data_IF_534786673353
#
_entry.id   IF_534786673353
#
_cell.length_a   1.000
_cell.length_b   1.000
_cell.length_c   1.000
_cell.angle_alpha   90.00
_cell.angle_beta   90.00
_cell.angle_gamma   90.00
#
_symmetry.space_group_name_H-M   'P 1'
#
loop_
_entity.id
_entity.type
_entity.pdbx_description
1 polymer ?
#
# COMPACT_ATOMS: atom_id res chain seq x y z
N UNK A 1 16.04 -1.26 7.86
CA UNK A 1 14.76 -1.27 8.18
C UNK A 1 13.49 -1.56 6.63
N UNK A 2 12.74 -2.46 7.21
CA UNK A 2 11.80 -2.31 6.17
C UNK A 2 10.30 -1.74 6.40
N UNK A 3 10.23 -1.95 7.93
CA UNK A 3 8.91 -0.80 8.43
C UNK A 3 9.49 -0.39 9.43
N UNK A 4 9.03 0.90 9.95
CA UNK A 4 9.22 1.21 10.87
C UNK A 4 7.26 2.15 11.25
N UNK A 5 7.21 1.80 13.07
CA UNK A 5 5.86 2.12 13.23
C UNK A 5 6.07 2.76 14.78
N UNK A 6 5.36 3.37 15.42
CA UNK A 6 5.17 3.50 16.33
C UNK A 6 5.64 2.26 17.38
N UNK A 7 5.10 1.66 17.57
CA UNK A 7 5.17 0.30 18.11
C UNK A 7 6.90 -0.67 18.07
N UNK A 8 7.31 0.57 16.75
CA UNK A 8 9.10 -0.31 16.01
C UNK A 8 9.43 -0.73 15.01
N UNK A 9 10.50 -0.85 14.97
CA UNK A 9 11.04 -1.32 13.35
C UNK A 9 10.74 -3.28 13.41
N UNK A 10 10.86 -3.11 12.15
CA UNK A 10 10.65 -4.00 11.37
C UNK A 10 11.96 -4.51 10.43
N UNK A 11 12.16 -5.47 10.62
CA UNK A 11 13.69 -5.54 9.35
C UNK A 11 12.64 -6.55 8.03
N UNK A 12 13.39 -6.65 7.07
CA UNK A 12 12.54 -6.96 5.54
C UNK A 12 12.66 -8.90 6.24
N UNK A 13 13.58 -8.85 7.12
CA UNK A 13 13.51 -10.81 7.67
C UNK A 13 12.06 -10.63 8.78
N UNK A 14 11.96 -9.92 9.26
CA UNK A 14 10.74 -10.19 10.28
C UNK A 14 9.66 -10.15 9.22
N UNK A 15 9.03 -8.95 8.60
CA UNK A 15 8.46 -8.83 7.35
C UNK A 15 8.02 -9.63 6.93
N UNK A 16 8.93 -10.54 6.43
CA UNK A 16 8.85 -12.09 5.54
C UNK A 16 8.93 -13.02 5.89
N UNK A 17 9.29 -12.81 6.99
CA UNK A 17 9.08 -14.62 7.95
C UNK A 17 7.37 -14.16 8.64
N UNK A 18 6.80 -12.68 8.94
CA UNK A 18 5.26 -12.60 9.27
C UNK A 18 4.34 -12.98 7.70
N UNK A 19 4.86 -12.65 6.94
CA UNK A 19 4.47 -12.90 5.71
C UNK A 19 4.14 -14.22 4.84
N UNK A 20 5.33 -15.23 5.05
CA UNK A 20 5.17 -16.89 5.23
C UNK A 20 4.16 -17.16 5.56
N UNK A 21 4.47 -16.87 7.30
CA UNK A 21 3.20 -17.40 8.38
C UNK A 21 1.50 -17.63 7.65
N UNK A 22 1.53 -15.86 7.47
CA UNK A 22 0.03 -15.48 6.48
C UNK A 22 -0.14 -16.36 5.47
N UNK A 23 0.68 -16.21 4.68
CA UNK A 23 0.46 -17.35 3.37
C UNK A 23 0.27 -18.80 3.80
N UNK A 24 1.28 -19.24 4.45
CA UNK A 24 0.61 -20.93 4.84
C UNK A 24 -0.62 -21.10 5.44
N UNK A 25 -0.91 -19.90 6.29
CA UNK A 25 -2.18 -20.07 6.86
C UNK A 25 -3.65 -19.67 5.81
N UNK A 26 -3.37 -19.00 4.73
CA UNK A 26 -4.09 -18.78 3.67
C UNK A 26 -4.11 -20.49 2.91
N UNK A 27 -3.08 -20.75 2.75
CA UNK A 27 -3.09 -22.00 2.01
C UNK A 27 -3.11 -23.39 3.01
N UNK A 28 -3.23 -23.23 4.30
CA UNK A 28 -3.88 -25.19 4.94
C UNK A 28 -5.35 -24.52 4.89
N UNK A 29 -5.90 -23.33 4.87
CA UNK A 29 -7.13 -22.35 4.29
C UNK A 29 -7.83 -23.06 2.98
N UNK A 30 -6.93 -23.69 1.77
CA UNK A 30 -7.35 -24.03 0.59
C UNK A 30 -7.22 -23.01 -0.53
N UNK A 31 -6.77 -22.03 0.18
CA UNK A 31 -6.52 -21.13 -0.94
C UNK A 31 -5.81 -21.83 -2.01
N UNK A 32 -6.09 -21.28 -3.36
CA UNK A 32 -5.81 -21.34 -4.80
C UNK A 32 -4.48 -20.50 -5.07
N UNK A 33 -3.80 -20.23 -5.93
CA UNK A 33 -3.45 -18.99 -6.50
C UNK A 33 -4.63 -18.45 -7.82
N UNK A 34 -4.73 -17.27 -7.55
CA UNK A 34 -5.56 -16.57 -8.15
C UNK A 34 -7.16 -16.27 -7.14
N UNK A 35 -7.22 -16.99 -6.16
CA UNK A 35 -8.22 -16.73 -5.32
C UNK A 35 -7.78 -14.91 -5.20
N UNK A 36 -9.22 -14.79 -4.49
CA UNK A 36 -9.36 -13.01 -3.67
C UNK A 36 -9.08 -13.46 -2.23
N UNK A 37 -8.54 -12.26 -1.72
CA UNK A 37 -7.85 -11.94 -0.61
C UNK A 37 -8.36 -10.59 -0.08
N UNK A 38 -9.27 -10.37 0.85
CA UNK A 38 -10.02 -9.41 0.90
C UNK A 38 -8.86 -9.32 2.47
N UNK A 39 -8.24 -7.80 2.34
CA UNK A 39 -7.39 -7.20 3.82
C UNK A 39 -7.87 -6.11 4.53
N UNK A 40 -9.09 -6.47 5.06
CA UNK A 40 -9.72 -5.64 6.56
C UNK A 40 -8.57 -5.32 7.28
N UNK A 41 -8.28 -3.90 7.32
CA UNK A 41 -6.76 -3.34 8.15
C UNK A 41 -7.68 -2.08 8.47
N UNK A 42 -7.06 -1.45 9.16
CA UNK A 42 -6.18 0.22 9.43
C UNK A 42 -4.87 -0.06 9.77
N UNK A 43 -4.59 1.26 9.17
CA UNK A 43 -2.90 1.48 9.05
C UNK A 43 -2.21 0.55 9.97
N UNK A 44 -1.62 -0.56 9.61
CA UNK A 44 -0.35 -0.92 10.47
C UNK A 44 -0.01 -2.30 9.84
N UNK A 45 1.56 -2.43 10.65
CA UNK A 45 2.38 -3.35 10.14
C UNK A 45 2.18 -4.50 9.59
N UNK A 46 0.85 -5.14 10.17
CA UNK A 46 -0.08 -6.07 10.19
C UNK A 46 -0.66 -6.53 8.34
N UNK A 47 -1.22 -5.30 8.11
CA UNK A 47 -1.53 -5.22 6.44
C UNK A 47 -0.30 -4.96 5.94
N UNK A 48 0.85 -4.80 5.67
CA UNK A 48 1.67 -5.06 5.00
C UNK A 48 2.23 -6.74 4.95
N UNK A 49 2.29 -7.32 6.17
CA UNK A 49 2.58 -8.23 5.99
C UNK A 49 1.84 -9.42 5.72
N UNK A 50 0.10 -9.13 5.43
CA UNK A 50 -0.52 -9.97 4.76
C UNK A 50 -0.79 -9.37 3.13
N UNK A 51 -0.42 -8.23 2.78
CA UNK A 51 -0.22 -7.84 1.80
C UNK A 51 0.49 -8.78 0.93
N UNK A 52 1.65 -9.40 1.91
CA UNK A 52 2.75 -9.98 1.03
C UNK A 52 2.88 -11.40 1.20
N UNK A 53 1.86 -11.63 2.54
CA UNK A 53 1.31 -13.27 2.35
C UNK A 53 0.41 -13.47 1.60
N UNK A 54 -0.45 -12.56 0.98
CA UNK A 54 -1.11 -13.28 0.14
C UNK A 54 -0.76 -13.08 -1.27
N UNK A 55 0.28 -12.25 -1.68
CA UNK A 55 1.16 -12.54 -3.03
C UNK A 55 2.22 -13.46 -2.99
N UNK A 56 2.79 -13.94 -1.79
CA UNK A 56 3.88 -15.16 -1.96
C UNK A 56 3.09 -16.61 -1.94
N UNK A 57 1.84 -16.64 -1.90
CA UNK A 57 0.86 -17.75 -2.30
C UNK A 57 0.40 -17.72 -3.51
N UNK A 58 0.21 -16.73 -4.16
CA UNK A 58 -0.50 -16.29 -5.63
C UNK A 58 -1.52 -15.91 -5.24
N UNK A 59 -2.23 -15.58 -4.16
CA UNK A 59 -3.67 -14.80 -3.90
C UNK A 59 -3.93 -13.22 -4.84
N UNK A 60 -4.50 -12.94 -4.77
CA UNK A 60 -5.13 -11.74 -5.03
C UNK A 60 -5.24 -10.60 -4.31
N UNK A 61 -4.92 -9.60 -3.97
CA UNK A 61 -5.19 -8.43 -2.79
C UNK A 61 -6.17 -8.41 -3.16
N UNK A 62 -6.93 -7.77 -1.93
CA UNK A 62 -8.01 -6.33 -2.18
C UNK A 62 -7.90 -5.46 -0.37
N UNK A 63 -7.25 -4.68 -0.92
CA UNK A 63 -6.99 -3.79 0.56
C UNK A 63 -8.41 -3.51 0.75
N UNK A 64 -8.85 -3.55 2.38
CA UNK A 64 -10.05 -2.49 2.59
C UNK A 64 -10.04 -2.15 4.32
N UNK A 65 -10.34 -0.85 4.34
CA UNK A 65 -10.13 0.09 5.48
C UNK A 65 -11.14 -0.26 6.53
N UNK A 66 -10.92 -1.04 7.41
CA UNK A 66 -11.88 -1.09 8.31
C UNK A 66 -12.39 -0.06 9.41
N UNK A 67 -11.94 1.30 8.75
CA UNK A 67 -12.48 2.48 9.23
C UNK A 67 -13.95 3.09 8.21
N UNK A 68 -13.99 2.09 7.07
CA UNK A 68 -15.38 2.50 6.44
C UNK A 68 -16.41 1.84 6.87
N UNK A 69 -17.65 2.77 6.29
CA UNK A 69 -18.86 2.62 6.72
C UNK A 69 -19.37 0.79 6.81
N UNK A 70 -20.09 -0.03 7.52
CA UNK A 70 -20.93 -1.36 7.67
C UNK A 70 -21.10 -1.79 6.32
N UNK A 71 -22.16 -0.86 5.74
CA UNK A 71 -22.99 -0.92 4.81
C UNK A 71 -21.56 -0.92 3.25
N UNK A 72 -20.41 -0.22 3.26
CA UNK A 72 -19.42 -0.16 1.94
C UNK A 72 -18.83 -1.46 2.35
N UNK A 73 -18.56 -1.70 3.29
CA UNK A 73 -17.48 -3.10 3.85
C UNK A 73 -18.30 -4.09 3.10
N UNK A 74 -19.33 -4.07 3.52
CA UNK A 74 -20.60 -5.32 3.16
C UNK A 74 -20.72 -4.97 1.33
N UNK A 75 -20.90 -4.72 1.30
CA UNK A 75 -20.72 -3.91 -0.71
C UNK A 75 -19.63 -4.17 -1.23
N UNK A 76 -18.69 -4.29 -0.90
CA UNK A 76 -16.78 -4.78 -1.39
C UNK A 76 -17.06 -5.95 -0.94
N UNK A 77 -17.12 -6.32 0.34
CA UNK A 77 -17.77 -8.58 0.81
C UNK A 77 -18.08 -8.97 0.02
N UNK A 78 -19.15 -8.39 -0.73
CA UNK A 78 -20.51 -9.05 -1.47
C UNK A 78 -20.00 -8.82 -2.92
N UNK A 79 -19.86 -7.76 -3.25
CA UNK A 79 -18.69 -8.02 -4.77
C UNK A 79 -17.51 -8.81 -4.87
N UNK A 80 -17.14 -9.44 -4.11
CA UNK A 80 -15.95 -10.59 -3.87
C UNK A 80 -16.03 -11.75 -4.15
N UNK A 81 -17.68 -12.39 -4.27
CA UNK A 81 -18.35 -13.03 -4.40
C UNK A 81 -17.61 -14.59 -3.10
N UNK A 82 -18.00 -15.47 -2.94
CA UNK A 82 -18.31 -16.88 -1.99
C UNK A 82 -16.96 -17.08 -1.83
N UNK A 83 -16.12 -17.35 -2.75
CA UNK A 83 -14.97 -17.64 -3.08
C UNK A 83 -13.67 -17.10 -1.94
N UNK A 84 -14.20 -15.99 -1.75
CA UNK A 84 -12.94 -14.87 -1.31
C UNK A 84 -12.55 -15.93 0.00
N UNK A 85 -11.81 -14.92 0.58
CA UNK A 85 -10.97 -15.30 1.81
C UNK A 85 -10.51 -13.75 2.56
N UNK A 86 -11.10 -13.89 3.73
CA UNK A 86 -10.49 -12.68 5.08
C UNK A 86 -9.74 -12.25 5.78
N UNK A 87 -9.14 -11.91 5.47
CA UNK A 87 -7.66 -11.41 6.54
C UNK A 87 -7.54 -10.07 7.51
N UNK A 88 -7.98 -10.43 8.39
CA UNK A 88 -8.28 -9.00 9.65
C UNK A 88 -7.19 -8.96 10.94
N UNK A 89 -7.07 -8.33 11.35
CA UNK A 89 -7.03 -7.98 13.42
C UNK A 89 -8.13 -8.64 14.30
N UNK A 90 -8.20 -8.89 15.18
CA UNK A 90 -9.23 -8.64 16.27
C UNK A 90 -9.44 -7.19 16.22
N UNK A 91 -8.15 -6.41 16.55
CA UNK A 91 -8.41 -5.19 17.04
C UNK A 91 -9.19 -4.47 15.43
N UNK A 92 -9.28 -4.72 14.40
CA UNK A 92 -9.88 -3.97 13.49
C UNK A 92 -11.03 -4.97 12.93
N UNK A 93 -11.08 -5.82 13.61
CA UNK A 93 -12.61 -6.53 13.73
C UNK A 93 -13.57 -6.04 14.38
N UNK A 94 -14.59 -5.21 14.50
CA UNK A 94 -15.21 -4.07 14.90
C UNK A 94 -16.71 -5.15 15.48
N UNK A 95 -16.83 -6.13 14.87
CA UNK A 95 -18.44 -7.10 14.50
C UNK A 95 -19.03 -6.29 13.56
N UNK A 96 -18.55 -5.25 13.24
CA UNK A 96 -19.89 -4.16 12.14
C UNK A 96 -20.04 -4.96 11.22
N UNK A 97 -19.17 -5.77 10.21
CA UNK A 97 -19.06 -6.30 9.22
C UNK A 97 -19.36 -8.05 9.98
N UNK A 98 -20.44 -8.64 9.66
CA UNK A 98 -20.66 -9.71 9.27
C UNK A 98 -20.44 -10.24 7.89
N UNK A 99 -19.32 -11.42 7.95
CA UNK A 99 -19.11 -12.29 7.31
C UNK A 99 -20.27 -12.93 6.79
N UNK A 100 -20.65 -13.02 5.41
CA UNK A 100 -21.53 -13.87 5.14
C UNK A 100 -21.16 -15.53 5.03
N UNK A 101 -22.03 -16.65 5.67
CA UNK A 101 -21.29 -17.17 5.90
C UNK A 101 -20.84 -18.56 4.57
N UNK A 102 -21.11 -17.76 3.42
CA UNK A 102 -20.33 -17.87 2.09
C UNK A 102 -18.54 -17.50 1.83
N UNK A 103 -18.50 -17.48 2.73
CA UNK A 103 -16.80 -16.73 2.53
C UNK A 103 -15.69 -17.85 3.12
N UNK A 104 -15.16 -18.32 2.49
CA UNK A 104 -14.18 -19.42 2.20
C UNK A 104 -13.58 -19.92 3.16
N UNK A 105 -12.99 -18.52 3.79
CA UNK A 105 -12.43 -18.92 5.61
C UNK A 105 -12.53 -17.07 5.80
N UNK A 106 -12.28 -16.84 6.85
CA UNK A 106 -11.48 -15.92 8.02
C UNK A 106 -10.40 -16.05 8.60
N UNK A 107 -9.56 -15.15 8.65
CA UNK A 107 -8.56 -15.35 9.26
C UNK A 107 -8.29 -14.14 10.20
N UNK A 108 -8.21 -14.38 11.72
CA UNK A 108 -8.00 -13.08 12.51
C UNK A 108 -6.28 -13.55 12.82
N UNK A 109 -5.57 -12.82 12.49
CA UNK A 109 -4.01 -12.56 12.81
C UNK A 109 -3.71 -12.57 14.10
N UNK A 110 -4.34 -12.28 15.04
CA UNK A 110 -4.50 -12.13 16.93
C UNK A 110 -4.45 -13.78 17.28
N UNK A 111 -5.06 -14.75 16.95
CA UNK A 111 -4.62 -16.10 17.27
C UNK A 111 -3.56 -16.08 16.67
N UNK A 112 -2.43 -16.55 17.96
CA UNK A 112 -1.20 -16.89 17.89
C UNK A 112 -1.27 -18.48 17.38
N UNK A 113 -1.79 -19.57 16.97
CA UNK A 113 -2.28 -20.42 16.76
C UNK A 113 -2.37 -20.47 15.27
N UNK A 114 -2.88 -19.55 14.57
CA UNK A 114 -2.87 -19.47 13.33
C UNK A 114 -1.36 -18.93 12.79
N UNK A 115 -0.93 -18.31 13.31
CA UNK A 115 0.64 -17.75 13.10
C UNK A 115 1.72 -18.43 13.62
N UNK A 116 1.55 -19.72 14.63
CA UNK A 116 2.44 -20.94 14.94
C UNK A 116 3.23 -21.92 14.10
N UNK A 117 2.80 -21.62 12.62
CA UNK A 117 3.37 -22.58 11.42
C UNK A 117 4.53 -22.47 11.30
N UNK A 118 5.50 -23.12 10.91
CA UNK A 118 6.54 -23.36 10.17
C UNK A 118 7.07 -22.58 9.68
N UNK A 119 8.12 -21.61 8.90
CA UNK A 119 8.36 -20.89 7.86
C UNK A 119 8.86 -21.93 7.27
N UNK A 120 8.64 -22.81 7.04
CA UNK A 120 8.81 -23.81 5.68
C UNK A 120 8.50 -23.00 4.99
N UNK A 121 9.72 -23.31 3.73
CA UNK A 121 9.48 -22.95 2.12
C UNK A 121 7.96 -22.86 1.69
N UNK A 122 7.32 -21.70 1.91
CA UNK A 122 5.85 -22.18 1.09
C UNK A 122 6.49 -22.90 -0.73
N UNK A 123 5.27 -23.06 -0.64
CA UNK A 123 5.33 -23.64 -2.21
C UNK A 123 5.65 -22.98 -3.72
N UNK A 124 6.36 -23.04 -4.11
CA UNK A 124 7.24 -22.58 -5.15
C UNK A 124 5.89 -22.54 -5.94
N UNK A 125 4.79 -21.44 -6.14
CA UNK A 125 4.06 -21.27 -7.23
C UNK A 125 4.49 -20.76 -8.27
N UNK A 126 3.83 -20.78 -9.80
CA UNK A 126 4.77 -20.45 -11.11
C UNK A 126 4.40 -18.87 -10.65
N UNK A 127 5.39 -18.10 -10.88
CA UNK A 127 5.59 -16.49 -10.75
C UNK A 127 4.72 -16.25 -12.20
N UNK A 128 3.90 -16.01 -12.59
CA UNK A 128 2.87 -15.65 -13.59
C UNK A 128 2.75 -14.24 -13.55
N UNK A 129 3.67 -13.11 -14.10
CA UNK A 129 3.63 -11.93 -14.16
C UNK A 129 1.93 -11.25 -14.73
N UNK A 130 1.01 -12.02 -15.26
CA UNK A 130 0.09 -11.67 -16.19
C UNK A 130 -1.05 -11.73 -15.20
N UNK A 131 -0.66 -12.62 -13.65
CA UNK A 131 -1.74 -13.03 -12.93
C UNK A 131 -1.94 -11.33 -12.29
N UNK A 132 -3.39 -11.63 -11.87
CA UNK A 132 -3.82 -10.58 -10.96
C UNK A 132 -2.70 -10.37 -9.62
N UNK A 133 -2.36 -9.13 -8.98
CA UNK A 133 -1.72 -8.72 -8.14
C UNK A 133 -2.80 -7.98 -7.23
N UNK A 134 -4.15 -7.29 -7.74
CA UNK A 134 -4.47 -6.20 -6.67
C UNK A 134 -5.80 -6.05 -7.46
N UNK A 135 -6.66 -6.42 -6.47
CA UNK A 135 -8.38 -5.28 -6.68
C UNK A 135 -8.29 -4.03 -5.49
N UNK A 136 -8.26 -3.02 -6.32
CA UNK A 136 -8.92 -1.39 -5.67
C UNK A 136 -10.10 -1.15 -5.61
N UNK A 137 -10.86 -0.97 -4.82
CA UNK A 137 -12.19 -0.31 -5.00
C UNK A 137 -12.10 1.35 -5.01
N UNK A 138 -12.89 2.03 -6.44
CA UNK A 138 -12.58 3.20 -6.23
C UNK A 138 -14.10 3.52 -6.16
N UNK A 139 -14.48 4.69 -5.77
CA UNK A 139 -15.74 5.84 -6.15
C UNK A 139 -15.79 5.54 -7.33
N UNK A 140 -16.86 4.82 -7.68
CA UNK A 140 -17.26 5.02 -9.29
C UNK A 140 -17.98 6.53 -9.30
N UNK A 141 -18.38 6.55 -10.39
CA UNK A 141 -18.85 7.79 -11.39
C UNK A 141 -20.26 8.04 -11.06
N UNK A 142 -21.04 6.54 -10.61
CA UNK A 142 -21.96 5.92 -10.46
C UNK A 142 -22.50 6.13 -8.66
N UNK A 143 -21.87 6.42 -7.84
CA UNK A 143 -21.58 5.83 -6.28
C UNK A 143 -21.38 5.02 -5.93
N UNK A 144 -21.43 3.79 -6.94
CA UNK A 144 -21.31 2.17 -7.02
C UNK A 144 -19.63 2.36 -6.95
N UNK A 145 -18.86 1.71 -5.59
CA UNK A 145 -17.79 1.35 -6.15
C UNK A 145 -17.44 -0.06 -7.34
N UNK A 146 -15.88 0.15 -8.07
CA UNK A 146 -15.78 -0.16 -9.09
C UNK A 146 -14.36 -0.66 -8.50
N UNK A 147 -14.18 -2.26 -8.79
CA UNK A 147 -13.31 -3.03 -8.05
C UNK A 147 -12.17 -2.67 -9.11
N UNK A 148 -10.94 -2.25 -9.40
CA UNK A 148 -10.41 -2.06 -10.70
C UNK A 148 -9.37 -3.26 -10.39
N UNK A 149 -8.66 -3.80 -11.31
CA UNK A 149 -8.24 -5.44 -11.80
C UNK A 149 -6.56 -4.95 -12.27
N UNK A 150 -5.56 -5.00 -11.12
CA UNK A 150 -4.15 -5.13 -11.56
C UNK A 150 -3.23 -6.20 -11.75
N UNK A 151 -2.47 -5.84 -12.46
CA UNK A 151 -1.76 -7.53 -12.60
C UNK A 151 -0.14 -7.27 -12.43
N UNK A 152 0.55 -8.59 -11.92
CA UNK A 152 1.83 -8.20 -11.20
C UNK A 152 2.54 -7.35 -12.22
N UNK A 153 2.77 -7.61 -13.58
CA UNK A 153 3.68 -7.08 -14.73
C UNK A 153 3.33 -5.71 -14.81
N UNK A 154 2.40 -4.69 -14.89
CA UNK A 154 2.11 -3.39 -14.91
C UNK A 154 2.39 -2.69 -13.66
N UNK A 155 2.80 -3.48 -12.01
CA UNK A 155 2.87 -2.96 -10.84
C UNK A 155 4.26 -2.95 -11.28
N UNK A 156 5.01 -4.31 -11.32
CA UNK A 156 6.13 -4.09 -11.76
C UNK A 156 7.00 -3.51 -12.96
N UNK A 157 6.09 -2.96 -13.93
CA UNK A 157 6.52 -1.95 -14.76
C UNK A 157 6.88 -0.95 -14.37
N UNK A 158 5.74 -0.49 -13.31
CA UNK A 158 5.59 1.33 -12.67
C UNK A 158 7.30 1.35 -11.52
N UNK A 159 7.66 -0.08 -10.52
CA UNK A 159 8.24 0.24 -9.86
C UNK A 159 9.89 0.58 -10.20
N UNK A 160 9.87 -0.76 -11.85
CA UNK A 160 11.23 -0.01 -12.43
C UNK A 160 11.43 1.37 -13.04
N UNK A 161 10.15 1.92 -13.63
CA UNK A 161 10.71 3.37 -13.72
C UNK A 161 10.18 4.15 -12.58
N UNK A 162 9.44 3.67 -11.91
CA UNK A 162 9.67 5.15 -10.56
C UNK A 162 10.57 5.13 -9.51
N UNK A 163 11.23 3.89 -9.37
CA UNK A 163 12.24 4.34 -8.43
C UNK A 163 13.45 4.73 -9.28
N UNK A 164 13.84 4.87 -10.00
CA UNK A 164 14.58 5.77 -10.91
C UNK A 164 14.09 7.14 -10.46
N UNK A 165 12.79 7.61 -10.92
CA UNK A 165 12.22 8.66 -11.01
C UNK A 165 12.56 9.80 -9.31
N UNK A 166 12.12 9.22 -8.54
CA UNK A 166 12.26 9.09 -6.93
C UNK A 166 13.85 9.13 -6.79
N UNK A 167 14.90 8.73 -7.52
CA UNK A 167 16.08 8.29 -7.16
C UNK A 167 16.35 7.73 -5.73
N UNK A 168 15.59 6.43 -5.42
CA UNK A 168 15.41 5.68 -3.95
C UNK A 168 16.55 4.89 -4.25
N UNK A 169 17.26 4.66 -2.87
CA UNK A 169 18.38 3.50 -2.56
C UNK A 169 17.55 2.80 -0.88
N UNK A 170 18.85 2.17 -0.87
CA UNK A 170 18.49 1.17 0.65
C UNK A 170 18.38 2.44 1.90
N UNK A 171 19.24 3.47 1.49
CA UNK A 171 18.93 4.59 2.88
C UNK A 171 17.64 5.42 2.64
N UNK A 172 16.81 5.20 1.49
CA UNK A 172 15.94 5.87 1.50
C UNK A 172 14.72 6.07 2.66
N UNK A 173 14.10 7.07 2.97
CA UNK A 173 13.11 6.59 4.45
C UNK A 173 11.79 7.17 3.49
N UNK A 174 10.68 6.46 3.41
CA UNK A 174 9.71 6.62 2.73
C UNK A 174 8.22 7.16 3.20
N UNK A 175 7.36 8.06 3.74
CA UNK A 175 6.31 8.04 4.26
C UNK A 175 5.13 7.29 4.09
N UNK A 176 4.18 6.48 4.56
CA UNK A 176 3.01 6.02 4.03
C UNK A 176 2.26 6.85 4.56
N UNK A 177 2.19 8.01 3.93
CA UNK A 177 0.83 8.54 4.24
C UNK A 177 -0.57 8.34 3.80
N UNK A 178 -0.52 7.99 2.67
CA UNK A 178 -1.61 7.55 1.36
C UNK A 178 -2.76 6.64 2.37
N UNK A 179 -4.40 6.90 2.15
CA UNK A 179 -5.00 5.33 2.61
C UNK A 179 -4.42 4.67 1.90
N UNK A 180 -4.61 2.97 2.64
CA UNK A 180 -3.84 1.83 2.21
C UNK A 180 -5.07 1.30 1.39
N UNK A 181 -5.77 1.93 1.29
CA UNK A 181 -7.37 1.62 -0.18
C UNK A 181 -6.66 2.33 -1.06
N UNK A 182 -5.99 3.11 -1.54
CA UNK A 182 -6.05 4.62 -2.75
C UNK A 182 -4.16 3.50 -3.38
N UNK A 183 -5.09 3.63 -4.21
CA UNK A 183 -3.88 3.22 -5.41
C UNK A 183 -2.02 3.86 -5.50
N UNK A 184 -2.46 5.26 -5.20
CA UNK A 184 -0.89 5.88 -4.81
C UNK A 184 -0.16 5.26 -3.49
N UNK A 185 -1.33 4.35 -2.73
CA UNK A 185 -0.39 3.83 -1.39
C UNK A 185 0.90 2.79 -1.80
N UNK A 186 1.04 2.30 -3.15
CA UNK A 186 1.15 0.95 -3.71
C UNK A 186 2.86 2.17 -3.81
N UNK A 187 3.14 2.99 -4.41
CA UNK A 187 3.75 3.77 -4.97
C UNK A 187 5.19 3.82 -3.67
N UNK A 188 4.14 4.47 -2.82
CA UNK A 188 5.15 4.53 -1.59
C UNK A 188 5.41 3.29 -0.81
N UNK A 189 4.85 2.05 -0.79
CA UNK A 189 5.44 0.69 -0.44
C UNK A 189 6.31 0.57 -1.14
N UNK A 190 5.60 0.04 -2.63
CA UNK A 190 6.81 -0.84 -3.57
C UNK A 190 7.69 -0.02 -3.79
N UNK A 191 7.86 1.17 -4.55
CA UNK A 191 9.09 1.56 -4.65
C UNK A 191 10.57 1.83 -3.57
N UNK A 192 10.28 2.22 -2.47
CA UNK A 192 10.97 1.50 -1.29
C UNK A 192 11.73 0.51 -0.92
N UNK A 193 10.69 -1.08 -1.15
CA UNK A 193 10.93 -1.64 -0.68
C UNK A 193 11.62 -2.36 -1.52
N UNK A 194 11.63 -1.94 -2.85
CA UNK A 194 12.05 -2.64 -4.13
C UNK A 194 13.94 -2.47 -4.10
N UNK A 195 14.14 -1.22 -3.75
CA UNK A 195 15.32 -0.97 -3.14
C UNK A 195 15.87 -1.58 -1.62
N UNK A 196 15.43 -1.96 -0.95
CA UNK A 196 15.66 -2.02 0.60
C UNK A 196 15.56 -1.02 1.19
N UNK A 197 14.59 0.34 1.41
CA UNK A 197 14.77 1.23 1.61
C UNK A 197 13.50 1.23 3.12
N UNK A 198 13.37 2.34 3.77
CA UNK A 198 12.55 2.01 4.67
C UNK A 198 11.09 2.75 4.29
N UNK A 199 9.98 2.07 4.72
CA UNK A 199 8.84 2.56 4.82
C UNK A 199 8.49 2.97 6.50
N UNK A 200 7.65 4.18 6.22
CA UNK A 200 7.61 4.71 7.73
C UNK A 200 6.31 5.29 7.76
N UNK A 201 5.35 4.13 8.78
CA UNK A 201 3.68 4.37 8.76
C UNK A 201 3.47 6.09 9.22
N UNK A 202 2.91 6.38 9.23
CA UNK A 202 2.08 7.52 9.63
C UNK A 202 1.43 7.22 10.57
N UNK A 203 1.43 7.45 11.95
CA UNK A 203 1.17 7.53 13.09
C UNK A 203 0.80 8.85 13.92
N UNK A 204 1.63 9.47 13.75
CA UNK A 204 1.78 10.97 14.46
C UNK A 204 0.99 11.84 13.42
N UNK A 205 1.10 12.61 14.32
CA UNK A 205 0.77 14.44 12.76
C UNK A 205 2.07 14.21 11.72
N UNK A 206 0.89 14.37 10.25
CA UNK A 206 1.29 14.37 9.58
C UNK A 206 3.20 15.39 9.44
N UNK A 207 2.92 16.27 10.27
CA UNK A 207 4.30 17.41 10.08
C UNK A 207 5.31 16.90 11.18
N UNK A 208 5.13 15.88 12.00
CA UNK A 208 6.11 15.38 12.75
C UNK A 208 6.27 14.15 11.91
N UNK A 209 6.16 13.53 11.58
CA UNK A 209 6.57 12.21 10.79
C UNK A 209 7.12 12.69 9.09
N UNK A 210 6.73 13.37 8.83
CA UNK A 210 7.66 14.14 7.76
C UNK A 210 9.08 14.61 7.86
N UNK A 211 9.12 15.05 9.37
CA UNK A 211 10.66 15.69 9.92
C UNK A 211 11.85 14.08 9.67
N UNK A 212 11.29 12.85 9.55
CA UNK A 212 12.09 11.39 10.05
C UNK A 212 12.29 11.10 8.86
N UNK A 213 11.80 11.59 8.04
CA UNK A 213 11.57 10.67 5.73
C UNK A 213 12.91 11.97 5.00
N UNK A 214 12.76 10.78 4.00
CA UNK A 214 13.66 11.92 2.52
C UNK A 214 12.47 11.81 2.16
N UNK A 215 11.33 11.40 1.59
CA UNK A 215 10.58 11.24 0.57
C UNK A 215 9.05 10.94 1.54
N UNK A 216 8.54 11.78 0.55
CA UNK A 216 6.60 11.61 0.74
C UNK A 216 6.16 11.75 -0.60
N UNK A 217 4.94 11.07 -0.56
CA UNK A 217 3.63 11.34 -1.69
C UNK A 217 2.58 11.94 -1.19
N UNK A 218 2.43 13.13 -1.40
CA UNK A 218 1.28 14.03 -1.34
C UNK A 218 0.21 14.45 -2.52
N UNK A 219 -0.89 15.05 -1.82
CA UNK A 219 -1.56 16.06 -2.65
C UNK A 219 -0.56 17.19 -2.46
N UNK A 220 -1.14 17.74 -3.71
CA UNK A 220 -0.55 19.46 -4.13
C UNK A 220 -1.61 20.29 -2.79
N UNK A 221 -2.65 19.93 -2.29
CA UNK A 221 -3.31 20.58 -1.86
C UNK A 221 -2.59 20.56 -0.24
N UNK A 222 -2.89 19.13 0.34
CA UNK A 222 -1.41 19.14 1.51
C UNK A 222 -0.20 20.04 1.37
N UNK A 223 0.57 19.36 0.57
CA UNK A 223 2.06 19.96 -0.26
C UNK A 223 2.27 21.61 0.40
N UNK A 224 0.69 21.91 -0.11
CA UNK A 224 0.59 23.73 -0.53
C UNK A 224 0.43 24.34 1.23
N UNK A 225 -0.08 23.79 2.00
CA UNK A 225 -0.14 24.03 3.43
C UNK A 225 1.08 23.67 4.59
N UNK A 226 2.00 22.90 3.74
CA UNK A 226 3.43 23.11 4.39
C UNK A 226 4.20 24.19 4.18
N UNK A 227 5.76 24.64 5.41
CA UNK A 227 6.68 24.83 5.02
C UNK A 227 7.71 24.34 4.80
N UNK A 228 8.89 24.27 3.66
CA UNK A 228 9.64 23.31 3.17
C UNK A 228 10.77 23.20 4.17
N UNK A 229 10.98 24.58 4.75
CA UNK A 229 12.30 24.70 5.38
C UNK A 229 12.35 23.94 7.00
N UNK A 230 10.74 23.33 7.66
CA UNK A 230 10.69 22.90 8.38
C UNK A 230 11.09 21.20 7.98
N UNK A 231 11.53 20.72 6.82
CA UNK A 231 11.94 19.79 6.36
C UNK A 231 12.73 19.59 6.44
N UNK A 232 14.19 19.92 6.92
CA UNK A 232 15.35 19.58 5.75
C UNK A 232 16.00 18.42 5.98
N UNK A 233 15.35 17.10 6.10
CA UNK A 233 15.56 15.93 5.24
C UNK A 233 15.05 15.50 4.29
N UNK A 234 13.96 16.51 3.72
CA UNK A 234 13.42 15.88 2.64
C UNK A 234 13.84 15.91 1.73
N UNK A 235 14.53 14.81 0.66
CA UNK A 235 14.99 15.30 -0.72
C UNK A 235 14.12 15.46 -1.78
N UNK A 236 13.08 14.60 -1.81
CA UNK A 236 12.47 14.61 -2.59
C UNK A 236 10.88 14.54 -1.88
N UNK A 237 9.91 15.81 -3.09
CA UNK A 237 8.19 15.63 -2.75
C UNK A 237 8.02 15.03 -3.91
N UNK A 238 6.85 13.85 -3.36
CA UNK A 238 5.95 13.87 -4.84
C UNK A 238 4.64 14.18 -4.99
N UNK A 239 3.66 14.67 -5.97
CA UNK A 239 2.48 15.13 -5.69
C UNK A 239 1.77 14.59 -6.76
N UNK A 240 0.35 13.50 -6.29
CA UNK A 240 -0.62 13.27 -7.28
C UNK A 240 -2.26 13.56 -6.93
N UNK A 241 -3.08 13.48 -7.85
CA UNK A 241 -4.55 13.57 -7.61
C UNK A 241 -4.76 14.48 -8.04
N UNK A 242 -4.24 15.84 -8.14
CA UNK A 242 -4.81 16.81 -7.76
C UNK A 242 -3.74 17.57 -9.45
N UNK A 243 -4.13 18.89 -9.77
CA UNK A 243 -3.28 20.13 -10.27
C UNK A 243 -2.08 20.50 -9.31
N UNK A 244 -0.50 20.46 -9.81
CA UNK A 244 0.38 20.90 -9.30
C UNK A 244 0.25 22.26 -9.33
N UNK A 245 -0.13 23.28 -8.68
CA UNK A 245 0.09 24.67 -8.45
C UNK A 245 1.37 25.27 -8.49
N UNK A 246 2.22 26.09 -9.66
CA UNK A 246 3.54 26.19 -9.80
C UNK A 246 3.89 27.01 -8.67
N UNK A 247 3.21 27.88 -8.09
CA UNK A 247 3.65 28.53 -6.51
C UNK A 247 3.87 27.68 -5.37
N UNK A 248 3.44 26.29 -5.61
CA UNK A 248 3.84 25.55 -4.64
C UNK A 248 4.77 24.78 -4.97
N UNK A 249 5.26 24.41 -6.75
CA UNK A 249 6.54 24.11 -6.67
C UNK A 249 7.31 24.36 -6.25
N UNK A 250 7.76 25.96 -6.84
CA UNK A 250 8.70 26.70 -6.96
C UNK A 250 9.15 26.88 -5.23
N UNK A 251 7.80 27.12 -4.57
CA UNK A 251 8.81 27.27 -2.73
C UNK A 251 9.34 26.19 -2.36
N UNK A 252 9.32 24.79 -3.05
CA UNK A 252 9.87 23.72 -2.93
C UNK A 252 11.17 23.54 -3.46
N UNK A 253 11.26 24.11 -4.74
CA UNK A 253 12.62 23.87 -5.28
C UNK A 253 13.34 24.94 -4.67
N UNK A 254 13.09 25.99 -4.32
CA UNK A 254 13.62 27.37 -3.71
C UNK A 254 14.76 26.63 -2.56
N UNK A 255 14.01 25.70 -2.02
CA UNK A 255 15.14 25.17 -0.94
C UNK A 255 15.37 23.88 -1.03
N UNK A 256 16.02 23.55 -2.66
CA UNK A 256 17.06 22.51 -2.86
C UNK A 256 16.27 21.06 -2.99
N UNK A 257 14.44 21.46 -2.84
CA UNK A 257 14.44 19.82 -2.69
C UNK A 257 14.18 19.50 -3.99
N UNK A 258 13.58 18.43 -4.52
CA UNK A 258 13.54 18.30 -5.68
C UNK A 258 11.63 17.91 -5.87
N UNK A 259 11.02 18.27 -6.63
CA UNK A 259 9.98 17.89 -7.02
C UNK A 259 9.15 17.09 -7.65
N UNK A 260 8.67 16.10 -7.96
CA UNK A 260 8.22 15.79 -8.77
C UNK A 260 6.55 15.18 -8.95
N UNK A 261 6.14 15.26 -9.74
CA UNK A 261 4.42 15.34 -10.29
C UNK A 261 4.23 14.46 -11.02
N UNK A 262 3.39 13.51 -10.50
CA UNK A 262 2.90 12.53 -10.76
C UNK A 262 1.68 12.64 -11.10
N UNK A 263 1.28 11.84 -12.06
CA UNK A 263 -0.53 11.75 -12.82
C UNK A 263 -1.07 10.66 -13.30
N UNK A 264 -1.88 9.75 -12.74
CA UNK A 264 -3.11 8.89 -13.67
C UNK A 264 -3.88 7.84 -12.87
N UNK A 265 -4.87 7.56 -13.14
CA UNK A 265 -5.90 7.20 -12.87
C UNK A 265 -5.57 5.76 -12.33
N UNK A 266 -6.16 5.44 -11.29
CA UNK A 266 -6.51 3.04 -10.91
C UNK A 266 -6.35 2.66 -12.11
N UNK A 267 -7.03 2.52 -12.65
CA UNK A 267 -7.26 1.82 -14.19
C UNK A 267 -6.24 1.39 -15.17
N UNK A 268 -4.93 2.44 -15.23
CA UNK A 268 -3.46 2.42 -15.31
C UNK A 268 -2.47 2.00 -14.23
N UNK A 269 -2.52 1.17 -13.47
CA UNK A 269 -2.16 0.61 -12.41
C UNK A 269 -2.10 2.02 -10.93
N UNK A 270 -1.29 2.98 -11.21
CA UNK A 270 -1.23 3.77 -10.02
C UNK A 270 -0.78 5.29 -10.54
N UNK A 271 0.40 5.17 -11.62
CA UNK A 271 0.68 6.38 -12.09
C UNK A 271 0.93 6.28 -14.11
N UNK A 272 0.85 6.92 -15.08
CA UNK A 272 1.40 6.79 -16.12
C UNK A 272 2.39 7.72 -16.54
N UNK A 273 2.47 9.18 -15.77
CA UNK A 273 3.31 10.03 -16.21
C UNK A 273 3.80 10.86 -14.76
N UNK A 274 4.99 10.77 -15.17
CA UNK A 274 5.93 11.58 -13.75
C UNK A 274 7.27 11.84 -13.91
N UNK A 275 7.19 13.56 -13.62
CA UNK A 275 7.92 14.32 -14.41
C UNK A 275 8.56 15.10 -12.53
N UNK A 276 9.73 15.66 -13.61
CA UNK A 276 10.61 16.09 -12.51
C UNK A 276 10.17 17.51 -12.95
N UNK A 277 9.73 18.45 -11.83
CA UNK A 277 9.38 19.98 -12.28
C UNK A 277 10.93 20.85 -11.96
N UNK A 278 10.92 21.30 -13.54
CA UNK A 278 12.28 21.75 -13.39
C UNK A 278 12.28 23.29 -12.89
N UNK A 279 13.09 24.01 -12.51
CA UNK A 279 12.82 25.91 -11.81
C UNK A 279 12.74 26.03 -13.28
N UNK A 280 11.23 27.09 -13.07
CA UNK A 280 10.92 27.80 -14.70
C UNK A 280 10.16 27.41 -15.56
N UNK A 281 10.00 26.01 -15.50
CA UNK A 281 8.71 25.08 -16.20
C UNK A 281 7.63 25.03 -15.65
N UNK A 282 6.57 25.75 -16.26
CA UNK A 282 5.51 25.37 -15.61
C UNK A 282 4.90 23.96 -15.94
#
# INVERSE_FOLDING_TARGET
VALETKDGQYTYRKCYTQACRIGRALLDRGLQPGDKVALLFTRSAWYFMALLGTWLVGGVAVPMDATNTPSRLQYMVDALGEDAFLVTRGSDDSGQVTLPDYYTAKIVLDNLDILAGSVSDLPAYPRDPTMLALIIYTSGTTGVPKGVMLRHESILNFISYGTQFMSLSSTSRFLQALNIVFDGCFIEILTVWSVGGTLLLQDAELVDDLKRVTHCLLTPSMLGVLNPEDYPQLELVSTIGEALPCNVANRWLATGKRVLNAFGPAEITMACHLDLVLPHEP
#
